data_IF_076862255769
#
_entry.id   IF_076862255769
#
_cell.length_a   1.000
_cell.length_b   1.000
_cell.length_c   1.000
_cell.angle_alpha   90.00
_cell.angle_beta   90.00
_cell.angle_gamma   90.00
#
_symmetry.space_group_name_H-M   'P 1'
#
loop_
_entity.id
_entity.type
_entity.pdbx_description
1 polymer ?
#
# COMPACT_ATOMS: atom_id res chain seq x y z
N UNK A 1 21.97 12.43 7.80
CA UNK A 1 20.89 10.94 8.55
C UNK A 1 19.67 10.79 7.48
N UNK A 2 18.56 11.78 7.52
CA UNK A 2 17.60 12.16 6.82
C UNK A 2 17.69 11.86 5.18
N UNK A 3 19.13 12.75 4.52
CA UNK A 3 19.53 12.37 3.26
C UNK A 3 19.70 11.03 3.12
N UNK A 4 20.27 10.52 4.01
CA UNK A 4 21.05 8.90 3.29
C UNK A 4 19.45 7.83 2.89
N UNK A 5 18.47 8.09 4.39
CA UNK A 5 17.56 7.59 4.10
C UNK A 5 16.84 8.07 2.97
N UNK A 6 16.85 8.80 2.31
CA UNK A 6 16.34 9.16 1.45
C UNK A 6 16.84 8.64 0.37
N UNK A 7 18.18 8.55 0.25
CA UNK A 7 19.20 8.27 -1.02
C UNK A 7 18.52 6.13 -0.95
N UNK A 8 18.80 5.66 0.03
CA UNK A 8 18.25 4.32 0.18
C UNK A 8 16.80 3.98 0.08
N UNK A 9 15.80 4.60 0.11
CA UNK A 9 14.61 4.86 -0.49
C UNK A 9 14.95 5.03 -1.85
N UNK A 10 15.48 5.96 -2.70
CA UNK A 10 15.21 6.03 -4.19
C UNK A 10 16.27 4.73 -4.83
N UNK A 11 17.09 4.04 -3.87
CA UNK A 11 17.77 3.35 -4.62
C UNK A 11 16.79 1.70 -4.66
N UNK A 12 16.49 1.66 -3.66
CA UNK A 12 15.25 0.72 -3.36
C UNK A 12 14.40 0.28 -4.14
N UNK A 13 13.70 1.75 -4.44
CA UNK A 13 12.51 2.02 -5.76
C UNK A 13 13.31 1.49 -6.92
N UNK A 14 14.52 2.15 -7.49
CA UNK A 14 15.15 2.00 -8.47
C UNK A 14 15.52 0.38 -8.79
N UNK A 15 15.74 0.00 -8.24
CA UNK A 15 15.75 -1.41 -8.42
C UNK A 15 14.61 -2.46 -8.37
N UNK A 16 13.47 -1.77 -7.53
CA UNK A 16 12.24 -2.73 -7.65
C UNK A 16 11.68 -2.43 -9.52
N UNK A 17 11.58 -0.87 -10.02
CA UNK A 17 11.06 -0.85 -11.00
C UNK A 17 12.22 -0.87 -12.21
N UNK A 18 13.38 -1.21 -12.40
CA UNK A 18 14.31 -0.48 -13.10
C UNK A 18 13.81 0.79 -14.20
N UNK A 19 13.42 1.68 -13.42
CA UNK A 19 13.36 2.86 -14.23
C UNK A 19 13.33 4.09 -13.19
N UNK A 20 13.45 4.92 -12.79
CA UNK A 20 13.30 6.28 -12.29
C UNK A 20 12.44 7.59 -13.05
N UNK A 21 11.69 6.95 -11.94
CA UNK A 21 10.00 8.49 -12.70
C UNK A 21 10.51 9.93 -11.75
N UNK A 22 10.93 10.39 -12.88
CA UNK A 22 11.84 11.57 -12.77
C UNK A 22 10.56 12.70 -12.41
N UNK A 23 9.40 12.66 -13.21
CA UNK A 23 7.91 13.43 -12.42
C UNK A 23 7.52 13.31 -11.16
N UNK A 24 7.49 11.60 -10.84
CA UNK A 24 7.41 11.80 -9.67
C UNK A 24 8.12 12.21 -8.47
N UNK A 25 9.48 12.32 -8.69
CA UNK A 25 10.61 12.52 -8.00
C UNK A 25 10.40 14.61 -8.15
N UNK A 26 9.75 15.13 -9.20
CA UNK A 26 9.92 16.55 -9.21
C UNK A 26 8.90 16.82 -8.40
N UNK A 27 7.66 16.28 -8.35
CA UNK A 27 6.39 16.31 -8.09
C UNK A 27 6.93 16.08 -6.48
N UNK A 28 7.19 15.47 -6.20
CA UNK A 28 7.38 15.32 -4.77
C UNK A 28 7.92 16.48 -4.25
N UNK A 29 9.16 17.05 -4.94
CA UNK A 29 10.19 18.00 -4.15
C UNK A 29 9.06 19.20 -4.21
N UNK A 30 8.40 19.36 -5.66
CA UNK A 30 7.29 20.76 -5.41
C UNK A 30 6.48 20.28 -3.89
N UNK A 31 5.82 19.22 -3.96
CA UNK A 31 4.91 19.20 -3.00
C UNK A 31 5.43 19.54 -1.66
N UNK A 32 6.65 18.79 -1.01
CA UNK A 32 7.66 19.12 -0.10
C UNK A 32 7.79 20.41 0.42
N UNK A 33 8.28 21.44 -0.73
CA UNK A 33 8.06 22.83 -0.86
C UNK A 33 7.02 23.57 -0.39
N UNK A 34 5.80 23.35 -1.09
CA UNK A 34 4.34 23.80 -0.59
C UNK A 34 4.40 23.22 0.64
N UNK A 35 4.22 22.21 1.25
CA UNK A 35 4.11 22.23 2.33
C UNK A 35 5.25 23.01 3.45
N UNK A 36 6.34 22.94 3.43
CA UNK A 36 7.27 23.97 4.24
C UNK A 36 6.95 25.31 3.81
N UNK A 37 6.63 25.70 2.93
CA UNK A 37 5.88 27.03 2.80
C UNK A 37 4.75 27.80 3.38
N UNK A 38 3.66 26.45 3.42
CA UNK A 38 2.36 26.51 4.38
C UNK A 38 2.48 26.52 5.79
N UNK A 39 3.74 25.45 6.11
CA UNK A 39 4.17 25.29 7.50
C UNK A 39 4.78 26.56 7.82
N UNK A 40 6.30 27.32 7.43
CA UNK A 40 6.61 28.76 7.45
C UNK A 40 5.78 29.50 7.82
N UNK A 41 4.68 30.06 7.16
CA UNK A 41 3.68 30.91 6.64
C UNK A 41 2.32 31.16 8.05
N UNK A 42 1.95 29.67 8.37
CA UNK A 42 0.97 29.53 9.04
C UNK A 42 1.32 29.10 10.74
N UNK A 43 3.13 29.25 10.38
CA UNK A 43 3.59 28.77 12.00
C UNK A 43 3.30 29.48 13.19
N UNK A 44 2.65 30.77 12.98
CA UNK A 44 1.96 31.32 14.18
C UNK A 44 0.67 31.04 14.76
N UNK A 45 -0.16 29.99 13.61
CA UNK A 45 -1.94 29.77 14.24
C UNK A 45 -1.83 27.94 13.95
N UNK A 46 -0.52 27.57 13.93
CA UNK A 46 -0.45 26.15 13.78
C UNK A 46 -0.70 25.72 14.82
N UNK A 47 -2.07 24.87 15.32
CA UNK A 47 -2.10 23.75 16.22
C UNK A 47 -1.26 22.82 16.63
N UNK A 48 -0.27 22.65 17.34
CA UNK A 48 0.71 21.64 16.89
C UNK A 48 0.27 20.31 17.53
N UNK A 49 -0.85 20.08 18.51
CA UNK A 49 -1.40 18.80 18.91
C UNK A 49 -2.37 18.45 18.30
N UNK A 50 -2.99 18.94 16.95
CA UNK A 50 -3.54 18.65 15.86
C UNK A 50 -2.93 18.58 14.73
N UNK A 51 -1.63 18.85 14.58
CA UNK A 51 -0.48 18.41 13.83
C UNK A 51 -0.19 16.84 14.06
N UNK A 52 0.03 16.84 15.38
CA UNK A 52 0.59 15.24 15.82
C UNK A 52 -0.23 14.31 16.03
N UNK A 53 -2.21 15.03 16.23
CA UNK A 53 -3.16 13.88 15.83
C UNK A 53 -3.04 13.61 15.06
N UNK A 54 -3.30 14.35 13.81
CA UNK A 54 -2.96 13.49 12.53
C UNK A 54 -2.06 13.36 11.86
N UNK A 55 -0.48 12.99 12.26
CA UNK A 55 -0.02 12.84 11.78
C UNK A 55 0.48 11.21 12.11
N UNK A 56 0.04 10.98 13.30
CA UNK A 56 0.15 10.16 14.39
C UNK A 56 -1.17 8.91 13.96
N UNK A 57 -2.19 9.58 13.33
CA UNK A 57 -3.41 8.83 13.05
C UNK A 57 -2.76 8.34 11.53
N UNK A 58 -2.30 8.85 10.71
CA UNK A 58 -1.40 8.48 9.83
C UNK A 58 -0.41 6.99 9.71
N UNK A 59 0.01 7.81 10.80
CA UNK A 59 0.94 6.47 10.95
C UNK A 59 0.67 5.43 11.51
N UNK A 60 -0.81 5.15 12.19
CA UNK A 60 -1.40 4.03 12.94
C UNK A 60 -1.94 3.20 11.54
N UNK A 61 -2.25 4.16 10.63
CA UNK A 61 -2.65 3.14 8.79
C UNK A 61 -1.91 2.68 8.48
N UNK A 62 -0.29 3.84 8.16
CA UNK A 62 0.36 2.85 7.80
C UNK A 62 1.42 1.66 8.00
N UNK A 63 1.40 1.53 10.08
CA UNK A 63 1.65 0.61 10.03
C UNK A 63 0.80 -0.82 10.33
N UNK A 64 -0.31 -0.35 10.72
CA UNK A 64 -1.63 -1.55 10.03
C UNK A 64 -0.93 -2.45 8.84
N UNK A 65 -1.05 -1.15 7.77
CA UNK A 65 -0.97 -1.58 5.96
C UNK A 65 0.51 -2.70 6.02
N UNK A 66 1.75 -1.87 7.16
CA UNK A 66 3.20 -2.90 6.79
C UNK A 66 2.44 -4.26 7.25
N UNK A 67 1.63 -4.06 8.47
CA UNK A 67 1.49 -5.76 9.12
C UNK A 67 0.89 -6.10 8.12
N UNK A 68 -0.28 -5.86 7.42
CA UNK A 68 -1.26 -6.78 5.95
C UNK A 68 -0.08 -7.33 5.01
N UNK A 69 1.08 -6.48 4.62
CA UNK A 69 1.52 -6.40 3.75
C UNK A 69 2.82 -7.97 4.21
N UNK A 70 3.30 -7.60 5.54
CA UNK A 70 3.98 -8.70 6.34
C UNK A 70 3.04 -10.14 6.19
N UNK A 71 2.74 -10.16 6.53
CA UNK A 71 1.42 -11.52 6.20
C UNK A 71 1.31 -11.75 5.07
N UNK A 72 1.60 -11.32 3.72
CA UNK A 72 1.55 -11.56 2.08
C UNK A 72 2.29 -11.66 1.99
N UNK A 73 3.82 -11.30 2.19
CA UNK A 73 4.91 -11.81 2.02
C UNK A 73 5.16 -13.28 2.67
N UNK A 74 4.45 -13.83 3.74
CA UNK A 74 4.58 -14.75 4.56
C UNK A 74 4.09 -15.65 3.84
N UNK A 75 2.91 -15.52 3.32
CA UNK A 75 2.20 -16.52 1.96
C UNK A 75 2.83 -16.64 0.88
N UNK A 76 3.25 -15.40 -0.10
CA UNK A 76 3.93 -15.50 -0.72
C UNK A 76 5.43 -16.39 -1.07
N UNK A 77 5.83 -16.16 0.65
CA UNK A 77 6.92 -17.06 0.41
C UNK A 77 6.79 -18.52 0.82
N UNK A 78 5.82 -19.22 1.14
CA UNK A 78 4.95 -20.52 1.77
C UNK A 78 4.85 -20.92 0.73
N UNK A 79 4.62 -20.10 -0.24
CA UNK A 79 3.85 -20.60 -2.22
C UNK A 79 4.82 -20.76 -3.07
N UNK A 80 5.97 -20.29 -2.77
CA UNK A 80 7.01 -19.88 -3.71
C UNK A 80 8.30 -21.26 -3.23
N UNK A 81 8.48 -21.59 -1.69
CA UNK A 81 9.00 -22.64 -0.99
C UNK A 81 8.28 -24.05 -0.81
N UNK A 82 7.18 -24.05 -1.15
CA UNK A 82 6.50 -25.21 -1.80
C UNK A 82 6.53 -26.07 0.00
N UNK A 83 6.45 -24.82 0.91
CA UNK A 83 6.15 -25.26 2.62
C UNK A 83 4.73 -24.93 2.82
N UNK A 84 3.71 -24.87 2.08
CA UNK A 84 2.27 -25.01 2.21
C UNK A 84 1.89 -26.01 3.46
N UNK A 85 2.47 -26.88 3.18
CA UNK A 85 2.23 -28.26 4.77
C UNK A 85 2.63 -27.30 5.67
N UNK A 86 3.23 -26.69 6.25
CA UNK A 86 3.47 -26.49 7.19
C UNK A 86 2.49 -25.85 7.93
N UNK A 87 1.66 -25.42 7.55
CA UNK A 87 0.47 -24.05 7.82
C UNK A 87 -0.83 -25.27 6.95
N UNK A 88 -0.55 -26.81 6.73
CA UNK A 88 -1.54 -27.60 6.84
C UNK A 88 -2.69 -27.41 5.27
N UNK A 89 -1.34 -27.08 4.56
CA UNK A 89 -2.38 -26.42 3.40
C UNK A 89 -1.82 -27.67 1.89
N UNK A 90 -2.45 -28.15 0.84
CA UNK A 90 -1.43 -28.81 -0.02
C UNK A 90 -1.56 -27.93 -1.37
N UNK A 91 -2.78 -27.04 -1.04
CA UNK A 91 -2.07 -26.60 -2.73
C UNK A 91 -2.45 -24.64 -2.82
N UNK A 92 -2.80 -23.84 -3.28
CA UNK A 92 -2.40 -22.39 -2.93
C UNK A 92 -4.22 -22.16 -3.37
N UNK A 93 -4.85 -23.10 -4.05
CA UNK A 93 -5.87 -22.92 -4.11
C UNK A 93 -6.89 -23.03 -2.85
N UNK A 94 -6.58 -23.61 -1.84
CA UNK A 94 -6.75 -23.78 -0.62
C UNK A 94 -7.12 -22.87 0.33
N UNK A 95 -5.58 -21.80 -0.33
CA UNK A 95 -6.03 -20.20 0.24
C UNK A 95 -7.23 -19.69 0.19
N UNK A 96 -8.26 -19.75 1.39
CA UNK A 96 -9.38 -19.22 1.21
C UNK A 96 -9.13 -17.23 1.64
N UNK A 97 -9.80 -16.64 0.44
CA UNK A 97 -10.01 -15.31 0.15
C UNK A 97 -11.19 -15.09 0.57
N UNK A 98 -11.47 -13.66 1.47
CA UNK A 98 -12.96 -12.95 1.52
C UNK A 98 -13.06 -12.27 0.31
N UNK A 99 -12.42 -12.18 -0.83
CA UNK A 99 -12.84 -11.20 -1.78
C UNK A 99 -11.73 -11.64 -2.52
N UNK A 100 -11.78 -11.60 -4.12
CA UNK A 100 -11.00 -11.77 -5.49
C UNK A 100 -11.62 -11.38 -6.11
N UNK A 101 -12.15 -9.93 -6.76
CA UNK A 101 -13.19 -9.59 -7.66
C UNK A 101 -12.33 -8.94 -8.90
N UNK A 102 -10.82 -8.34 -8.16
CA UNK A 102 -10.53 -7.37 -9.31
C UNK A 102 -8.88 -7.92 -10.41
N UNK A 103 -9.56 -9.04 -10.68
CA UNK A 103 -8.81 -10.01 -11.29
C UNK A 103 -8.25 -9.53 -12.41
N UNK A 104 -6.82 -9.45 -12.90
CA UNK A 104 -6.05 -8.96 -14.36
C UNK A 104 -7.19 -10.00 -15.45
N UNK A 105 -7.51 -9.32 -16.68
CA UNK A 105 -8.85 -9.40 -17.59
C UNK A 105 -7.54 -9.89 -18.84
N UNK A 106 -8.01 -10.62 -19.50
CA UNK A 106 -7.39 -10.95 -20.99
C UNK A 106 -7.56 -9.97 -22.15
N UNK A 107 -8.76 -10.11 -22.20
CA UNK A 107 -9.82 -8.92 -23.10
C UNK A 107 -10.76 -8.69 -22.15
N UNK A 108 -11.44 -6.63 -22.39
CA UNK A 108 -12.59 -6.43 -21.80
C UNK A 108 -13.64 -6.59 -22.32
N UNK A 109 -14.94 -7.29 -21.11
CA UNK A 109 -16.22 -7.34 -21.34
C UNK A 109 -17.37 -5.97 -22.06
N UNK A 110 -18.24 -6.05 -22.91
CA UNK A 110 -18.84 -5.20 -22.91
C UNK A 110 -19.28 -4.28 -21.64
N UNK A 111 -19.75 -4.61 -20.67
CA UNK A 111 -19.82 -3.84 -19.41
C UNK A 111 -18.16 -3.46 -18.74
N UNK A 112 -17.11 -3.69 -19.56
CA UNK A 112 -16.04 -3.29 -18.33
C UNK A 112 -15.64 -1.49 -19.06
N UNK A 113 -16.01 -0.75 -18.24
CA UNK A 113 -15.53 0.51 -19.09
C UNK A 113 -14.02 0.71 -18.88
N UNK A 114 -13.48 1.47 -19.79
CA UNK A 114 -12.20 1.11 -20.43
C UNK A 114 -11.70 1.95 -19.75
N UNK A 115 -11.85 3.41 -19.48
CA UNK A 115 -11.42 4.19 -18.36
C UNK A 115 -10.93 3.27 -17.17
N UNK A 116 -11.31 2.47 -16.65
CA UNK A 116 -10.80 1.89 -15.38
C UNK A 116 -9.54 0.88 -15.29
N UNK A 117 -9.50 0.53 -16.71
CA UNK A 117 -8.73 -0.42 -16.35
C UNK A 117 -7.02 0.36 -17.59
N UNK A 118 -6.19 -0.34 -17.35
CA UNK A 118 -5.41 -0.04 -18.12
C UNK A 118 -4.31 -1.00 -18.64
N UNK A 119 -3.74 -0.99 -19.95
CA UNK A 119 -3.21 -2.51 -20.36
C UNK A 119 -1.40 -2.33 -19.67
N UNK A 120 -1.77 -3.37 -19.11
CA UNK A 120 -0.06 -4.11 -18.82
C UNK A 120 0.96 -4.47 -19.67
N UNK A 121 1.61 -3.94 -20.41
CA UNK A 121 2.65 -4.48 -21.48
C UNK A 121 3.54 -5.52 -20.92
N UNK A 122 3.66 -4.66 -19.32
CA UNK A 122 5.18 -5.60 -18.58
C UNK A 122 4.72 -7.07 -17.96
N UNK A 123 3.03 -6.96 -17.40
CA UNK A 123 3.07 -7.87 -16.82
C UNK A 123 1.78 -8.73 -17.81
N UNK A 124 2.32 -9.14 -18.63
CA UNK A 124 1.54 -10.80 -19.28
C UNK A 124 0.56 -10.35 -20.25
N UNK A 125 0.48 -9.10 -20.69
CA UNK A 125 -0.66 -8.67 -21.53
C UNK A 125 -2.01 -8.26 -21.21
N UNK A 126 -2.16 -8.52 -19.80
CA UNK A 126 -3.55 -8.27 -19.48
C UNK A 126 -4.38 -6.72 -18.98
N UNK A 127 -5.06 -6.56 -19.11
CA UNK A 127 -6.02 -5.57 -18.34
C UNK A 127 -6.18 -5.60 -17.42
N UNK A 128 -5.68 -4.46 -16.39
CA UNK A 128 -5.49 -4.11 -14.91
C UNK A 128 -6.57 -3.30 -14.54
N UNK A 129 -7.85 -3.43 -13.52
CA UNK A 129 -8.17 -2.23 -12.74
C UNK A 129 -7.95 -1.63 -12.05
N UNK A 130 -7.68 -0.28 -12.33
CA UNK A 130 -7.14 1.06 -11.33
C UNK A 130 -7.10 0.34 -9.77
N UNK A 131 -7.75 -0.23 -9.13
CA UNK A 131 -8.24 -0.60 -8.04
C UNK A 131 -7.42 -1.77 -7.75
N UNK A 132 -6.72 -2.88 -8.68
CA UNK A 132 -6.42 -3.69 -8.33
C UNK A 132 -4.71 -3.37 -7.87
N UNK A 133 -4.09 -3.91 -7.16
CA UNK A 133 -2.61 -4.25 -6.36
C UNK A 133 -2.05 -3.83 -7.82
N UNK A 134 -1.67 -3.72 -9.02
CA UNK A 134 -0.84 -3.17 -9.64
C UNK A 134 -1.41 -2.26 -10.70
N UNK A 135 -2.38 -1.64 -10.14
CA UNK A 135 -3.43 -0.26 -10.41
C UNK A 135 -3.01 0.79 -10.28
N UNK A 136 -2.70 1.95 -10.71
CA UNK A 136 -2.45 3.72 -10.05
C UNK A 136 -2.79 3.94 -8.57
N UNK A 137 -4.70 3.16 -8.13
CA UNK A 137 -5.18 3.34 -7.51
C UNK A 137 -4.94 2.29 -6.30
N UNK A 138 -5.09 1.48 -6.57
CA UNK A 138 -4.85 0.12 -5.64
C UNK A 138 -3.24 0.24 -5.25
N UNK A 139 -2.21 0.41 -6.04
CA UNK A 139 -0.76 0.06 -5.53
C UNK A 139 -0.53 1.43 -4.37
N UNK A 140 -1.36 2.50 -4.92
CA UNK A 140 -0.88 4.05 -4.10
C UNK A 140 -1.86 3.35 -2.20
N UNK A 141 -3.14 2.99 -2.65
CA UNK A 141 -3.95 2.54 -1.48
C UNK A 141 -2.94 1.19 -0.56
N UNK A 142 -2.55 0.03 -1.17
CA UNK A 142 -1.70 -0.93 -0.76
C UNK A 142 -0.52 -0.06 0.23
N UNK A 143 -0.18 0.66 -0.75
CA UNK A 143 1.47 1.54 -0.06
C UNK A 143 1.07 2.27 1.38
N UNK A 144 -0.18 2.80 1.38
CA UNK A 144 -0.16 3.86 3.03
C UNK A 144 -1.34 3.38 3.66
N UNK A 145 -2.39 2.15 3.37
CA UNK A 145 -3.64 1.62 3.80
C UNK A 145 -3.08 0.01 3.83
N UNK A 146 -2.80 -0.44 3.33
CA UNK A 146 -2.51 -2.00 3.67
C UNK A 146 -3.36 -2.40 2.51
N UNK A 147 -4.47 -1.82 1.53
CA UNK A 147 -5.15 -2.38 0.65
C UNK A 147 -4.84 -3.60 0.10
N UNK A 148 -5.91 -4.66 -0.55
CA UNK A 148 -5.05 -5.83 -1.14
C UNK A 148 -6.62 -6.03 -1.88
N UNK A 149 -6.23 -6.06 -3.17
CA UNK A 149 -7.35 -6.65 -4.32
C UNK A 149 -7.79 -7.73 -3.89
N UNK A 150 -7.00 -8.74 -3.37
CA UNK A 150 -7.35 -10.61 -3.19
C UNK A 150 -6.68 -10.81 -1.74
N UNK A 151 -6.93 -10.21 -0.29
CA UNK A 151 -6.54 -10.58 0.79
C UNK A 151 -6.91 -11.73 1.15
N UNK A 152 -5.98 -12.71 1.71
CA UNK A 152 -6.35 -13.87 2.67
C UNK A 152 -7.14 -13.37 3.77
N UNK A 153 -7.72 -14.34 4.54
CA UNK A 153 -7.92 -14.26 5.98
C UNK A 153 -7.52 -13.81 6.62
N UNK A 154 -6.12 -14.10 7.19
CA UNK A 154 -4.96 -13.89 7.84
C UNK A 154 -4.39 -12.81 8.05
N UNK A 155 -4.42 -12.14 6.61
CA UNK A 155 -4.09 -10.52 6.45
C UNK A 155 -5.14 -9.89 6.87
N UNK A 156 -6.21 -9.96 6.24
CA UNK A 156 -7.67 -9.56 6.73
C UNK A 156 -7.50 -8.89 8.53
N UNK A 157 -7.55 -10.12 8.89
CA UNK A 157 -7.37 -10.31 10.42
C UNK A 157 -6.52 -9.72 11.45
N UNK A 158 -5.19 -9.53 10.97
CA UNK A 158 -3.98 -8.79 11.01
C UNK A 158 -3.81 -7.70 11.17
N UNK A 159 -4.47 -7.39 9.86
CA UNK A 159 -4.63 -5.82 9.53
C UNK A 159 -5.55 -5.09 10.12
N UNK A 160 -6.74 -5.68 10.46
CA UNK A 160 -7.57 -5.11 11.29
C UNK A 160 -7.36 -5.26 12.82
N UNK A 161 -6.91 -6.32 12.95
CA UNK A 161 -6.40 -6.20 14.88
C UNK A 161 -5.31 -5.27 14.62
N UNK A 162 -4.45 -4.95 14.13
CA UNK A 162 -3.12 -4.03 14.31
C UNK A 162 -3.80 -2.80 13.97
N UNK A 163 -4.71 -1.91 13.10
CA UNK A 163 -5.80 -0.67 12.95
C UNK A 163 -6.26 -0.97 14.25
N UNK A 164 -7.14 -1.67 14.53
CA UNK A 164 -7.83 -1.56 16.28
C UNK A 164 -6.78 -1.44 17.41
N UNK A 165 -5.54 -1.82 17.17
CA UNK A 165 -4.85 -1.65 18.65
C UNK A 165 -4.15 -0.41 18.72
N UNK A 166 -3.67 -0.06 17.11
CA UNK A 166 -3.25 1.33 17.17
C UNK A 166 -4.08 2.50 17.20
N UNK A 167 -5.59 2.10 16.66
CA UNK A 167 -6.24 3.39 16.98
C UNK A 167 -6.98 3.75 18.47
N UNK A 168 -6.71 2.26 19.08
CA UNK A 168 -7.08 1.79 20.60
C UNK A 168 -5.93 3.04 21.93
N UNK A 169 -4.79 2.71 20.88
CA UNK A 169 -3.83 3.92 21.67
C UNK A 169 -3.55 5.11 21.41
N UNK A 170 -4.16 5.50 19.89
CA UNK A 170 -4.42 6.62 19.39
C UNK A 170 -5.10 7.52 20.65
N UNK A 171 -6.37 6.99 20.37
CA UNK A 171 -7.71 7.43 20.82
C UNK A 171 -6.82 7.77 22.58
N UNK A 172 -6.39 6.88 23.20
CA UNK A 172 -5.97 7.25 25.03
C UNK A 172 -4.81 7.93 25.19
N UNK A 173 -4.44 8.57 23.73
CA UNK A 173 -2.92 9.33 23.85
C UNK A 173 -3.82 10.92 23.55
N UNK A 174 -4.61 11.10 22.68
CA UNK A 174 -5.02 12.18 21.80
C UNK A 174 -6.53 12.20 22.36
N UNK A 175 -7.30 11.58 23.05
CA UNK A 175 -8.93 11.75 23.38
C UNK A 175 -9.05 11.88 24.83
#
# INVERSE_FOLDING_TARGET
REGFETVVFLLASFSMTQSFSYLGFFTGIIAALILVYIFVIQGKRFNIRSFFQATTLLLVFLASGMVAYGTHEIESYLVKSDNLQMVGLESKEEISRPWDILKPKEELGENDQSFFYSYNIKGQGKYIHIMHDSGSVGAFLKGFFGYNSNPNYVELFAWLASLLLGLTFWRRFYA
#
